data_IF_295303292896
#
_entry.id   IF_295303292896
#
_cell.length_a   1.000
_cell.length_b   1.000
_cell.length_c   1.000
_cell.angle_alpha   90.00
_cell.angle_beta   90.00
_cell.angle_gamma   90.00
#
_symmetry.space_group_name_H-M   'P 1'
#
loop_
_entity.id
_entity.type
_entity.pdbx_description
1 polymer ?
#
# COMPACT_ATOMS: atom_id res chain seq x y z
N UNK A 1 -29.68 -8.10 9.42
CA UNK A 1 -28.13 -8.02 9.32
C UNK A 1 -27.38 -7.37 10.28
N UNK A 2 -26.29 -7.88 11.16
CA UNK A 2 -25.73 -7.45 12.07
C UNK A 2 -24.58 -6.33 11.49
N UNK A 3 -24.44 -5.13 10.84
CA UNK A 3 -23.16 -4.71 10.79
C UNK A 3 -21.97 -4.61 12.00
N UNK A 4 -21.21 -5.13 11.29
CA UNK A 4 -19.79 -5.01 12.09
C UNK A 4 -19.79 -3.49 12.71
N UNK A 5 -19.36 -2.84 13.34
CA UNK A 5 -18.69 -1.69 13.71
C UNK A 5 -17.14 -1.64 13.37
N UNK A 6 -16.60 -2.90 13.19
CA UNK A 6 -14.99 -3.08 12.71
C UNK A 6 -14.87 -1.64 11.63
N UNK A 7 -14.05 -0.89 11.59
CA UNK A 7 -13.06 -0.06 10.72
C UNK A 7 -11.94 -0.53 10.59
N UNK A 8 -11.39 -0.80 9.18
CA UNK A 8 -10.28 -1.39 9.11
C UNK A 8 -9.47 -0.70 7.44
N UNK A 9 -8.57 -0.18 8.21
CA UNK A 9 -7.51 0.64 7.37
C UNK A 9 -6.14 -0.19 6.77
N UNK A 10 -6.43 -0.03 5.33
CA UNK A 10 -5.35 -0.86 4.53
C UNK A 10 -4.52 0.25 4.30
N UNK A 11 -3.11 -0.21 4.38
CA UNK A 11 -2.00 0.83 3.57
C UNK A 11 -1.97 -0.06 2.12
N UNK A 12 -1.66 1.14 1.30
CA UNK A 12 -1.22 0.58 -0.15
C UNK A 12 -0.57 -0.52 -0.57
N UNK A 13 1.37 0.33 -0.56
CA UNK A 13 2.39 -0.21 -0.83
C UNK A 13 3.15 -1.05 -0.06
N UNK A 14 3.38 -2.17 -0.91
CA UNK A 14 3.74 -3.46 -0.27
C UNK A 14 2.83 -4.19 0.51
N UNK A 15 1.44 -3.53 0.98
CA UNK A 15 0.57 -4.11 1.98
C UNK A 15 -0.40 -4.85 0.75
N UNK A 16 -1.09 -4.18 -0.14
CA UNK A 16 -1.85 -4.91 -0.96
C UNK A 16 -1.66 -5.30 -2.56
N UNK A 17 -0.26 -3.97 -2.96
CA UNK A 17 0.31 -3.72 -3.93
C UNK A 17 2.16 -3.95 -4.12
N UNK A 18 2.47 -5.04 -5.05
CA UNK A 18 3.97 -5.23 -5.12
C UNK A 18 4.50 -3.96 -5.24
N UNK A 19 4.58 -3.02 -5.02
CA UNK A 19 5.46 -1.61 -6.03
C UNK A 19 6.51 -1.73 -6.07
N UNK A 20 7.19 -2.88 -5.61
CA UNK A 20 9.07 -3.13 -6.00
C UNK A 20 9.01 -3.57 -7.29
N UNK A 21 7.75 -4.84 -7.53
CA UNK A 21 7.63 -5.24 -8.91
C UNK A 21 7.39 -4.50 -10.11
N UNK A 22 6.09 -4.00 -9.62
CA UNK A 22 5.59 -2.81 -10.36
C UNK A 22 6.62 -1.79 -10.95
N UNK A 23 7.18 -1.10 -10.14
CA UNK A 23 8.33 0.01 -9.95
C UNK A 23 10.02 -0.28 -10.18
N UNK A 24 10.30 -1.35 -9.96
CA UNK A 24 12.10 -1.39 -9.96
C UNK A 24 12.35 -2.75 -10.84
N UNK A 25 10.96 -3.58 -11.14
CA UNK A 25 11.49 -4.36 -12.39
C UNK A 25 10.58 -3.93 -13.77
N UNK A 26 9.38 -3.66 -13.31
CA UNK A 26 8.26 -3.48 -14.93
C UNK A 26 8.42 -2.21 -15.37
N UNK A 27 8.38 -0.94 -14.44
CA UNK A 27 8.49 0.45 -15.17
C UNK A 27 10.13 0.69 -15.38
N UNK A 28 10.84 0.34 -14.80
CA UNK A 28 12.18 -0.19 -15.29
C UNK A 28 12.57 -0.51 -16.31
N UNK A 29 11.90 -1.70 -16.65
CA UNK A 29 11.96 -2.52 -18.16
C UNK A 29 11.96 -1.92 -19.17
N UNK A 30 10.59 -0.77 -18.91
CA UNK A 30 9.81 0.00 -19.84
C UNK A 30 10.98 0.74 -20.42
N UNK A 31 11.24 1.31 -19.73
CA UNK A 31 12.34 2.67 -20.06
C UNK A 31 13.06 2.03 -20.42
N UNK A 32 13.77 0.71 -20.31
CA UNK A 32 15.79 0.18 -20.80
C UNK A 32 14.91 -0.47 -22.34
N UNK A 33 13.66 -0.73 -22.41
CA UNK A 33 13.17 -1.61 -23.67
C UNK A 33 12.95 0.24 -24.80
N UNK A 34 12.74 0.94 -24.41
CA UNK A 34 13.13 2.34 -25.05
C UNK A 34 14.37 3.04 -25.52
N UNK A 35 14.89 2.02 -25.19
CA UNK A 35 16.77 2.62 -24.89
C UNK A 35 17.29 3.31 -24.01
N UNK A 36 16.58 3.91 -23.16
CA UNK A 36 17.15 4.59 -21.97
C UNK A 36 18.06 3.14 -21.32
N UNK A 37 18.88 4.11 -20.99
CA UNK A 37 20.46 3.85 -20.19
C UNK A 37 19.96 3.08 -18.86
N UNK A 38 20.42 2.13 -17.76
CA UNK A 38 19.71 2.28 -16.45
C UNK A 38 20.74 3.36 -15.57
N UNK A 39 21.45 4.04 -15.56
CA UNK A 39 22.00 5.20 -15.05
C UNK A 39 20.88 6.54 -15.09
N UNK A 40 20.65 6.37 -16.34
CA UNK A 40 19.85 7.47 -16.49
C UNK A 40 18.47 7.84 -15.80
N UNK A 41 18.10 6.17 -16.12
CA UNK A 41 16.59 5.90 -15.40
C UNK A 41 16.79 6.03 -13.65
N UNK A 42 18.23 5.48 -12.94
CA UNK A 42 18.12 5.97 -11.70
C UNK A 42 18.17 7.24 -11.06
N UNK A 43 18.76 8.14 -11.71
CA UNK A 43 19.46 9.37 -11.63
C UNK A 43 17.95 10.01 -11.91
N UNK A 44 17.06 9.72 -12.88
CA UNK A 44 15.80 10.65 -12.70
C UNK A 44 14.81 9.76 -12.23
N UNK A 45 14.70 9.07 -11.42
CA UNK A 45 13.73 8.40 -10.65
C UNK A 45 14.68 8.81 -9.13
N UNK A 46 15.65 9.42 -8.93
CA UNK A 46 16.10 10.45 -7.79
C UNK A 46 15.94 11.64 -7.84
N UNK A 47 15.82 12.15 -8.76
CA UNK A 47 15.63 13.46 -8.88
C UNK A 47 14.18 13.93 -8.54
N UNK A 48 13.09 12.75 -9.39
CA UNK A 48 11.41 13.33 -9.53
C UNK A 48 11.00 12.50 -8.42
N UNK A 49 11.30 11.56 -7.70
CA UNK A 49 10.98 10.94 -6.25
C UNK A 49 10.33 12.37 -5.21
N UNK A 50 11.43 12.52 -4.71
CA UNK A 50 11.34 14.29 -3.77
C UNK A 50 10.06 14.90 -4.04
N UNK A 51 9.79 15.84 -5.51
CA UNK A 51 8.82 16.09 -6.01
C UNK A 51 7.32 15.59 -6.09
N UNK A 52 7.14 14.81 -5.97
CA UNK A 52 5.62 14.00 -5.91
C UNK A 52 6.04 13.25 -7.27
N UNK A 53 6.01 11.89 -7.12
CA UNK A 53 6.29 11.37 -8.48
C UNK A 53 5.11 11.02 -9.27
N UNK A 54 5.11 10.67 -10.46
CA UNK A 54 4.37 10.39 -11.87
C UNK A 54 5.33 9.78 -12.64
N UNK A 55 4.67 8.59 -13.30
CA UNK A 55 4.84 8.00 -14.78
C UNK A 55 5.35 9.43 -15.74
N UNK A 56 4.81 10.35 -15.85
CA UNK A 56 4.66 11.27 -16.87
C UNK A 56 6.14 12.03 -16.37
N UNK A 57 6.29 12.90 -15.12
CA UNK A 57 7.24 13.70 -14.80
C UNK A 57 8.47 12.75 -14.89
N UNK A 58 8.43 11.28 -14.55
CA UNK A 58 9.58 10.74 -15.05
C UNK A 58 10.58 10.45 -16.12
N UNK A 59 9.13 10.40 -17.09
CA UNK A 59 9.47 10.08 -18.36
C UNK A 59 10.59 11.88 -19.09
N UNK A 60 9.43 12.99 -18.24
CA UNK A 60 9.88 14.14 -18.70
C UNK A 60 11.76 14.12 -18.47
N UNK A 61 12.07 13.96 -17.07
CA UNK A 61 13.30 14.40 -16.59
C UNK A 61 13.91 12.62 -17.50
N UNK A 62 13.72 11.93 -17.53
CA UNK A 62 14.19 10.80 -18.48
C UNK A 62 14.88 11.26 -19.75
N UNK A 63 13.78 12.35 -20.43
CA UNK A 63 14.01 12.61 -21.88
C UNK A 63 14.90 13.56 -21.71
N UNK A 64 14.92 14.31 -20.48
CA UNK A 64 16.04 15.60 -20.56
C UNK A 64 16.93 15.28 -20.61
N UNK A 65 17.34 14.25 -19.67
CA UNK A 65 18.88 13.42 -19.20
C UNK A 65 19.27 12.88 -20.74
N UNK A 66 19.07 12.02 -20.91
CA UNK A 66 19.15 10.80 -21.95
C UNK A 66 19.00 11.45 -23.26
N UNK A 67 19.02 12.62 -23.89
CA UNK A 67 19.12 12.96 -25.12
C UNK A 67 18.50 11.81 -26.09
N UNK A 68 17.34 11.78 -25.54
CA UNK A 68 16.89 10.35 -26.13
C UNK A 68 15.90 10.79 -27.47
N UNK A 69 16.40 9.74 -28.73
CA UNK A 69 15.70 9.75 -29.97
C UNK A 69 14.19 10.09 -29.99
N UNK A 70 13.37 9.17 -29.02
CA UNK A 70 12.18 9.21 -28.99
C UNK A 70 11.45 9.95 -28.72
N UNK A 71 10.68 10.73 -28.91
CA UNK A 71 9.93 11.75 -28.78
C UNK A 71 8.67 11.71 -27.79
N UNK A 72 9.25 13.01 -26.79
CA UNK A 72 8.77 12.43 -25.26
C UNK A 72 6.97 12.25 -25.21
N UNK A 73 6.10 12.89 -25.96
CA UNK A 73 4.78 12.56 -26.10
C UNK A 73 4.98 10.86 -26.17
N UNK A 74 5.32 10.25 -27.21
CA UNK A 74 5.56 8.53 -27.42
C UNK A 74 6.29 8.20 -26.28
N UNK A 75 6.56 8.44 -25.57
CA UNK A 75 7.37 7.62 -24.22
C UNK A 75 6.03 7.69 -23.56
N UNK A 76 5.63 9.05 -23.13
CA UNK A 76 4.75 9.28 -22.20
C UNK A 76 3.25 8.22 -22.65
N UNK A 77 3.03 8.09 -24.16
CA UNK A 77 1.85 7.26 -24.11
C UNK A 77 2.22 5.76 -24.26
N UNK A 78 3.53 5.45 -24.88
CA UNK A 78 3.72 4.22 -24.26
C UNK A 78 3.48 3.61 -22.86
N UNK A 79 4.85 4.54 -22.08
CA UNK A 79 4.41 4.17 -20.18
C UNK A 79 2.59 4.19 -20.06
N UNK A 80 2.18 5.09 -20.56
CA UNK A 80 0.67 4.83 -19.82
C UNK A 80 -0.23 3.86 -20.20
N UNK A 81 -0.09 3.48 -21.58
CA UNK A 81 -0.39 2.09 -22.41
C UNK A 81 -0.28 0.89 -21.41
N UNK A 82 1.32 1.22 -21.05
CA UNK A 82 2.07 -0.03 -20.91
C UNK A 82 1.08 -0.66 -19.12
N UNK A 83 0.91 0.67 -18.57
CA UNK A 83 0.52 0.70 -17.20
C UNK A 83 -0.71 0.91 -17.27
N UNK A 84 -1.78 0.92 -17.82
CA UNK A 84 -3.00 1.18 -17.69
C UNK A 84 -3.95 0.39 -16.96
N UNK A 85 -3.28 -0.66 -16.34
CA UNK A 85 -4.16 -2.05 -15.97
C UNK A 85 -2.85 -1.91 -14.91
N UNK A 86 -3.34 -2.11 -13.24
CA UNK A 86 -2.14 -2.79 -12.58
C UNK A 86 -2.81 -3.95 -11.84
N UNK A 87 -4.07 -3.93 -11.77
CA UNK A 87 -4.53 -5.61 -11.23
C UNK A 87 -3.17 -7.09 -11.22
N UNK A 88 -2.44 -7.09 -11.82
CA UNK A 88 -1.46 -7.99 -11.93
C UNK A 88 -0.57 -7.68 -10.93
N UNK A 89 -0.26 -6.50 -10.12
CA UNK A 89 0.92 -6.34 -9.32
C UNK A 89 0.27 -6.56 -7.79
N UNK A 90 -1.43 -6.48 -7.71
CA UNK A 90 -2.07 -6.93 -6.54
C UNK A 90 -1.66 -8.34 -6.03
N UNK A 91 -1.24 -8.29 -4.40
CA UNK A 91 -0.66 -9.48 -3.95
C UNK A 91 -2.19 -10.63 -4.19
N UNK A 92 -2.25 -11.80 -4.34
CA UNK A 92 -3.03 -12.90 -4.79
C UNK A 92 -4.27 -12.94 -3.63
N UNK A 93 -3.74 -12.59 -2.21
CA UNK A 93 -4.42 -12.65 -0.55
C UNK A 93 -5.54 -11.20 -1.01
N UNK A 94 -5.45 -10.44 -1.74
CA UNK A 94 -6.49 -8.93 -1.68
C UNK A 94 -7.60 -9.04 -1.94
N UNK A 95 -8.11 -9.61 -3.26
CA UNK A 95 -8.97 -9.18 -3.27
C UNK A 95 -9.97 -10.48 -2.42
N UNK A 96 -9.96 -11.91 -2.41
CA UNK A 96 -10.31 -12.82 -1.79
C UNK A 96 -10.35 -11.52 -0.13
N UNK A 97 -9.24 -11.15 0.23
CA UNK A 97 -10.11 -10.32 1.25
C UNK A 97 -10.82 -9.75 1.76
N UNK A 98 -10.58 -8.14 0.34
CA UNK A 98 -11.47 -6.93 0.59
C UNK A 98 -13.28 -7.92 0.38
N UNK A 99 -13.21 -8.66 -0.40
CA UNK A 99 -14.58 -9.06 -0.39
C UNK A 99 -15.26 -9.93 0.56
N UNK A 100 -14.24 -10.85 1.21
CA UNK A 100 -14.83 -11.44 2.78
C UNK A 100 -15.06 -10.26 3.94
N UNK A 101 -14.15 -9.15 3.76
CA UNK A 101 -14.03 -8.23 4.76
C UNK A 101 -15.84 -7.45 4.34
N UNK A 102 -16.04 -7.21 2.98
CA UNK A 102 -17.32 -6.31 2.96
C UNK A 102 -18.69 -7.26 2.98
N UNK A 103 -18.19 -8.43 2.58
CA UNK A 103 -19.62 -9.72 3.05
C UNK A 103 -19.56 -9.55 4.89
N UNK A 104 -18.68 -9.16 5.59
CA UNK A 104 -18.83 -9.35 6.92
C UNK A 104 -19.41 -7.82 7.54
N UNK A 105 -19.59 -6.90 6.59
CA UNK A 105 -19.91 -5.93 6.99
C UNK A 105 -18.97 -4.84 7.57
N UNK A 106 -17.30 -5.20 7.57
CA UNK A 106 -16.29 -4.15 8.06
C UNK A 106 -16.18 -2.88 6.35
N UNK A 107 -16.31 -1.76 7.63
CA UNK A 107 -15.68 -0.80 6.77
C UNK A 107 -14.42 -0.67 6.25
N UNK A 108 -14.20 -0.79 4.91
CA UNK A 108 -12.69 -0.47 4.59
C UNK A 108 -12.39 0.76 4.19
N UNK A 109 -11.21 1.03 4.28
CA UNK A 109 -10.82 2.53 4.24
C UNK A 109 -9.95 2.69 3.28
N UNK A 110 -8.93 2.89 2.69
CA UNK A 110 -7.59 2.62 2.15
C UNK A 110 -6.68 3.61 2.54
N UNK A 111 -5.43 3.94 3.11
CA UNK A 111 -5.14 4.99 4.23
C UNK A 111 -3.22 4.87 3.73
N UNK A 112 -2.90 5.33 2.87
CA UNK A 112 -1.27 5.54 1.80
C UNK A 112 -0.83 6.29 1.90
N UNK A 113 0.58 6.35 2.19
CA UNK A 113 1.47 7.30 2.06
C UNK A 113 2.07 7.38 0.84
N UNK A 114 1.79 9.25 0.63
CA UNK A 114 2.25 9.47 -1.33
C UNK A 114 1.71 10.60 -1.97
N UNK A 115 1.88 10.93 -2.99
CA UNK A 115 1.16 11.83 -3.79
C UNK A 115 -0.15 11.50 -3.93
N UNK A 116 -1.28 12.16 -3.68
CA UNK A 116 -2.41 11.98 -4.23
C UNK A 116 -2.59 11.50 -5.61
N UNK A 117 -2.30 12.58 -6.61
CA UNK A 117 -2.40 11.97 -7.80
C UNK A 117 -1.27 10.44 -8.18
N UNK A 118 -0.33 10.31 -7.80
CA UNK A 118 0.17 9.16 -8.15
C UNK A 118 -0.67 7.70 -7.22
N UNK A 119 -0.74 8.08 -6.21
CA UNK A 119 -1.84 7.20 -5.36
C UNK A 119 -3.27 6.98 -5.67
N UNK A 120 -4.05 7.80 -6.30
CA UNK A 120 -4.92 7.84 -6.93
C UNK A 120 -4.98 7.23 -8.34
N UNK A 121 -4.07 7.15 -8.98
CA UNK A 121 -3.54 6.37 -9.71
C UNK A 121 -3.50 5.30 -9.80
N UNK A 122 -2.26 4.77 -9.36
CA UNK A 122 -2.24 3.36 -9.04
C UNK A 122 -3.95 2.46 -8.57
N UNK A 123 -4.64 2.83 -7.17
CA UNK A 123 -5.38 2.59 -6.86
C UNK A 123 -6.56 2.39 -8.10
N UNK A 124 -6.77 3.40 -9.16
CA UNK A 124 -7.64 3.16 -9.98
C UNK A 124 -7.38 2.30 -10.57
N UNK A 125 -6.21 2.20 -11.65
CA UNK A 125 -5.77 1.13 -12.47
C UNK A 125 -5.64 -0.23 -11.73
N UNK A 126 -5.50 -0.68 -10.58
CA UNK A 126 -5.35 -1.44 -10.18
C UNK A 126 -6.82 -1.93 -9.93
N UNK A 127 -8.22 -1.33 -9.89
CA UNK A 127 -9.07 -1.52 -9.94
C UNK A 127 -9.59 -1.58 -8.45
N UNK A 128 -9.25 -1.42 -7.62
CA UNK A 128 -9.41 -1.29 -5.74
C UNK A 128 -10.63 -0.20 -5.22
N UNK A 129 -10.83 0.64 -6.02
CA UNK A 129 -11.11 2.00 -5.74
C UNK A 129 -12.79 1.47 -5.40
N UNK A 130 -13.71 0.98 -6.09
CA UNK A 130 -15.22 0.53 -5.27
C UNK A 130 -14.65 -0.64 -4.52
N UNK A 131 -14.17 -1.36 -3.53
CA UNK A 131 -14.05 -1.89 -2.58
C UNK A 131 -13.46 -0.81 -1.35
N UNK A 132 -13.42 0.44 -1.08
CA UNK A 132 -13.32 1.47 -0.27
C UNK A 132 -14.35 2.11 -0.25
N UNK A 133 -15.03 2.52 1.16
CA UNK A 133 -15.53 3.22 1.67
C UNK A 133 -15.29 4.93 1.62
N UNK A 134 -14.21 5.25 1.82
CA UNK A 134 -13.30 6.06 1.32
C UNK A 134 -11.61 5.95 1.31
N UNK A 135 -11.06 6.67 0.85
CA UNK A 135 -9.50 6.41 0.50
C UNK A 135 -8.59 7.94 0.74
N UNK A 136 -7.26 8.05 1.82
CA UNK A 136 -6.92 8.88 2.78
C UNK A 136 -5.39 8.71 1.92
N UNK A 137 -4.75 10.17 1.42
CA UNK A 137 -3.06 9.85 1.40
C UNK A 137 -2.78 11.39 2.06
N UNK A 138 -1.43 10.75 2.41
CA UNK A 138 -0.39 11.56 3.07
C UNK A 138 0.47 11.85 2.62
N UNK A 139 1.35 12.78 2.66
CA UNK A 139 2.12 13.26 2.38
C UNK A 139 3.26 13.79 3.54
N UNK A 140 3.26 13.49 4.01
CA UNK A 140 4.15 13.38 5.62
C UNK A 140 3.91 12.38 6.64
N UNK A 141 5.08 12.29 7.08
CA UNK A 141 5.44 11.80 8.29
C UNK A 141 4.24 11.58 9.46
N UNK A 142 3.37 10.46 9.83
CA UNK A 142 2.71 10.76 10.88
C UNK A 142 1.41 11.08 10.46
N UNK A 143 1.25 11.70 9.49
CA UNK A 143 -0.53 11.76 9.18
C UNK A 143 -1.09 10.82 8.81
N UNK A 144 -0.54 9.66 8.87
CA UNK A 144 -1.79 8.20 9.33
C UNK A 144 -2.24 8.47 10.45
N UNK A 145 -0.92 8.48 11.29
CA UNK A 145 -1.60 8.93 13.07
C UNK A 145 -2.67 9.79 13.43
N UNK A 146 -2.35 11.14 12.59
CA UNK A 146 -3.09 12.32 13.17
C UNK A 146 -4.40 11.85 12.68
N UNK A 147 -4.70 11.42 11.17
CA UNK A 147 -5.96 11.01 10.76
C UNK A 147 -6.45 10.06 11.55
N UNK A 148 -6.34 8.84 11.87
CA UNK A 148 -6.63 7.55 13.00
C UNK A 148 -6.81 7.85 14.29
N UNK A 149 -5.82 8.92 14.73
CA UNK A 149 -6.65 9.59 15.80
C UNK A 149 -7.81 10.75 15.95
N UNK A 150 -8.06 11.72 14.89
CA UNK A 150 -8.93 12.04 14.65
C UNK A 150 -10.23 10.90 14.30
N UNK A 151 -10.22 10.24 13.54
CA UNK A 151 -11.52 9.02 14.35
C UNK A 151 -11.68 8.22 15.36
N UNK A 152 -10.34 7.99 15.74
CA UNK A 152 -10.82 7.06 17.18
C UNK A 152 -11.48 8.30 18.44
N UNK A 153 -11.40 9.31 17.87
CA UNK A 153 -12.59 10.09 18.73
C UNK A 153 -14.32 9.79 18.76
N UNK A 154 -14.09 9.53 17.39
CA UNK A 154 -15.56 9.15 16.91
C UNK A 154 -15.98 7.67 16.90
N UNK A 155 -14.97 6.63 16.75
CA UNK A 155 -15.21 5.32 16.61
C UNK A 155 -14.68 4.60 17.59
N UNK A 156 -14.76 3.37 18.61
CA UNK A 156 -14.57 3.01 19.58
C UNK A 156 -13.35 2.51 19.12
N UNK A 157 -11.77 2.73 19.70
CA UNK A 157 -10.29 1.94 19.61
C UNK A 157 -10.65 0.49 18.87
N UNK A 158 -11.19 -0.58 19.95
CA UNK A 158 -11.55 -1.91 19.84
C UNK A 158 -12.06 -1.88 18.86
N UNK A 159 -12.72 -1.34 17.59
CA UNK A 159 -13.38 -1.63 16.87
C UNK A 159 -12.68 -0.99 15.22
N UNK A 160 -11.20 -0.42 15.33
CA UNK A 160 -10.59 0.00 14.42
C UNK A 160 -9.35 -1.35 14.01
N UNK A 161 -8.96 -1.62 13.45
CA UNK A 161 -8.15 -2.29 12.31
C UNK A 161 -7.26 -1.44 11.70
N UNK A 162 -5.68 -1.65 12.02
CA UNK A 162 -4.98 -0.97 10.56
C UNK A 162 -3.91 -2.06 10.54
N UNK A 163 -3.69 -2.41 8.57
CA UNK A 163 -2.65 -3.07 8.24
C UNK A 163 -1.80 -2.31 7.46
N UNK A 164 -0.46 -2.51 7.84
CA UNK A 164 0.57 -1.41 7.24
C UNK A 164 1.72 -2.47 7.18
N UNK A 165 2.74 -2.20 6.01
CA UNK A 165 3.50 -3.01 5.76
C UNK A 165 5.39 -2.02 6.56
N UNK A 166 4.80 -0.73 7.30
CA UNK A 166 5.70 0.17 8.15
C UNK A 166 5.54 -0.24 9.26
N UNK A 167 6.06 -0.92 10.26
CA UNK A 167 6.30 -0.76 11.52
C UNK A 167 6.62 0.66 12.42
N UNK A 168 7.23 1.29 12.03
CA UNK A 168 6.97 2.69 12.25
C UNK A 168 6.09 3.32 12.25
N UNK A 169 5.20 3.99 11.58
CA UNK A 169 3.90 4.44 11.48
C UNK A 169 2.75 3.66 12.02
N UNK A 170 3.10 2.39 12.59
CA UNK A 170 2.19 1.43 13.07
C UNK A 170 2.51 2.25 14.73
N UNK A 171 3.80 2.21 15.09
CA UNK A 171 4.05 2.85 15.74
C UNK A 171 3.32 4.41 16.78
N UNK A 172 3.30 4.92 15.72
CA UNK A 172 2.79 6.37 15.42
C UNK A 172 1.42 6.19 15.85
N UNK A 173 0.89 5.42 14.87
CA UNK A 173 -0.58 4.81 15.36
C UNK A 173 -0.98 4.61 16.73
N UNK A 174 -0.18 3.50 17.31
CA UNK A 174 -0.20 2.97 19.04
C UNK A 174 -0.03 3.89 19.39
N UNK A 175 0.98 5.16 19.63
CA UNK A 175 1.14 6.16 20.11
C UNK A 175 0.19 7.23 20.04
N UNK A 176 -0.74 7.41 19.35
CA UNK A 176 -2.17 8.05 19.39
C UNK A 176 -3.58 7.15 19.33
N UNK A 177 -3.46 6.13 19.61
CA UNK A 177 -4.65 5.14 20.11
C UNK A 177 -3.94 3.86 20.46
N UNK A 178 -3.76 3.55 21.24
CA UNK A 178 -3.13 2.54 22.11
C UNK A 178 -4.10 1.17 22.35
N UNK A 179 -5.66 1.43 21.90
CA UNK A 179 -6.48 1.06 22.19
C UNK A 179 -6.35 -0.07 20.27
N UNK A 180 -6.30 0.66 19.51
CA UNK A 180 -6.57 -0.05 17.88
C UNK A 180 -5.75 -1.38 17.80
N UNK A 181 -6.36 -2.31 17.33
CA UNK A 181 -5.35 -3.48 16.47
C UNK A 181 -4.98 -3.14 15.18
N UNK A 182 -3.65 -3.26 15.53
CA UNK A 182 -2.37 -3.04 14.12
C UNK A 182 -1.87 -4.49 14.08
N UNK A 183 -1.60 -4.46 12.04
CA UNK A 183 -1.20 -5.99 11.40
C UNK A 183 0.35 -5.18 10.62
N UNK A 184 1.23 -5.78 11.44
CA UNK A 184 2.66 -5.61 10.70
C UNK A 184 2.47 -6.55 9.08
N UNK A 185 2.35 -6.16 8.02
CA UNK A 185 2.60 -6.72 7.01
C UNK A 185 3.79 -6.87 6.49
N UNK A 186 4.25 -7.91 6.33
CA UNK A 186 5.73 -8.08 5.80
C UNK A 186 5.59 -9.28 4.60
N UNK A 187 5.86 -9.07 3.43
CA UNK A 187 5.32 -9.59 2.37
C UNK A 187 6.37 -10.35 1.64
N UNK A 188 7.50 -9.98 2.34
CA UNK A 188 9.05 -10.73 1.18
C UNK A 188 8.87 -11.84 2.25
N UNK A 189 8.98 -13.06 1.03
CA UNK A 189 8.90 -14.52 1.04
C UNK A 189 10.43 -14.13 2.19
N UNK A 190 10.67 -15.74 2.68
CA UNK A 190 11.51 -15.69 4.02
C UNK A 190 12.81 -16.45 2.91
N UNK A 191 12.58 -16.88 1.92
CA UNK A 191 13.67 -17.46 0.80
C UNK A 191 14.73 -16.05 0.16
N UNK A 192 13.75 -15.11 0.00
CA UNK A 192 14.13 -14.17 -0.29
C UNK A 192 14.88 -13.14 0.73
N UNK A 193 15.07 -12.96 2.06
CA UNK A 193 15.47 -12.36 2.67
C UNK A 193 17.41 -11.70 2.37
N UNK A 194 18.03 -13.06 1.32
CA UNK A 194 19.01 -12.98 0.85
C UNK A 194 19.13 -13.12 -0.71
N UNK A 195 18.22 -12.15 -1.50
CA UNK A 195 18.01 -13.24 -2.85
C UNK A 195 19.87 -12.77 -3.65
N UNK A 196 20.11 -14.15 -4.54
CA UNK A 196 21.50 -14.48 -4.77
C UNK A 196 20.75 -13.76 -6.50
N UNK A 197 19.87 -13.52 -7.23
CA UNK A 197 19.42 -12.71 -8.40
C UNK A 197 19.13 -11.74 -8.16
N UNK A 198 19.60 -10.58 -9.54
CA UNK A 198 18.94 -9.42 -9.40
C UNK A 198 17.55 -8.53 -9.65
N UNK A 199 17.36 -9.50 -9.80
CA UNK A 199 15.74 -10.26 -10.49
C UNK A 199 14.84 -10.55 -9.10
N UNK A 200 14.81 -10.89 -8.41
CA UNK A 200 14.22 -11.18 -6.93
C UNK A 200 14.76 -10.12 -5.67
N UNK A 201 15.88 -9.62 -5.86
CA UNK A 201 16.63 -8.80 -5.34
C UNK A 201 15.57 -6.96 -5.89
N UNK A 202 15.24 -7.12 -6.50
CA UNK A 202 14.28 -5.47 -7.02
C UNK A 202 12.78 -6.31 -6.84
N UNK A 203 12.39 -7.08 -7.12
CA UNK A 203 10.53 -7.47 -6.56
C UNK A 203 10.48 -7.09 -5.20
N UNK A 204 11.56 -7.14 -4.26
CA UNK A 204 11.37 -6.61 -2.79
C UNK A 204 12.28 -5.61 -1.92
N UNK A 205 12.69 -4.84 -2.73
CA UNK A 205 14.08 -3.91 -2.39
C UNK A 205 13.60 -2.81 -1.41
N UNK A 206 12.80 -2.31 -1.64
CA UNK A 206 12.04 -1.34 -0.40
C UNK A 206 11.44 -2.29 0.71
N UNK A 207 10.79 -2.89 0.05
CA UNK A 207 10.00 -4.18 1.51
C UNK A 207 10.58 -4.62 2.05
N UNK A 208 12.19 -4.63 1.57
CA UNK A 208 12.86 -5.59 2.56
C UNK A 208 13.33 -4.72 3.58
N UNK A 209 13.65 -3.35 3.74
CA UNK A 209 14.00 -2.30 4.87
C UNK A 209 13.44 -2.53 6.12
N UNK A 210 12.30 -2.76 6.51
CA UNK A 210 12.18 -3.19 7.49
C UNK A 210 12.13 -4.50 8.12
N UNK A 211 12.70 -5.58 7.03
CA UNK A 211 12.68 -6.73 8.19
C UNK A 211 13.43 -6.66 9.29
N UNK A 212 14.82 -5.92 9.68
CA UNK A 212 15.02 -5.82 10.76
C UNK A 212 15.03 -5.08 11.70
N UNK A 213 13.70 -4.01 11.41
CA UNK A 213 13.63 -3.31 12.22
C UNK A 213 12.55 -3.80 13.78
N UNK A 214 12.82 -3.10 14.84
CA UNK A 214 12.19 -3.57 16.23
C UNK A 214 11.26 -2.68 16.37
N UNK A 215 10.28 -2.79 16.19
CA UNK A 215 9.05 -1.90 16.65
C UNK A 215 9.23 -1.93 17.71
N UNK A 216 8.44 -0.02 18.66
CA UNK A 216 8.26 0.19 19.87
C UNK A 216 7.33 -0.67 20.76
N UNK A 217 6.14 -1.03 19.81
CA UNK A 217 4.61 -1.51 19.67
C UNK A 217 4.78 -2.95 19.42
N UNK A 218 3.86 -3.51 20.52
CA UNK A 218 3.71 -4.63 19.60
C UNK A 218 2.70 -4.69 18.52
N UNK A 219 2.99 -5.27 17.57
CA UNK A 219 1.81 -5.45 16.53
C UNK A 219 2.06 -7.11 16.41
N UNK A 220 0.58 -7.31 15.50
CA UNK A 220 0.56 -8.66 14.95
C UNK A 220 1.29 -8.94 13.35
N UNK A 221 2.37 -9.58 13.83
CA UNK A 221 2.91 -10.11 11.92
C UNK A 221 2.64 -10.53 11.35
N UNK A 222 2.34 -10.29 10.03
CA UNK A 222 1.36 -11.20 9.57
C UNK A 222 2.20 -11.60 7.97
N UNK A 223 1.73 -12.28 6.86
CA UNK A 223 2.18 -12.57 5.38
C UNK A 223 1.61 -12.64 4.47
N UNK A 224 0.31 -12.78 5.02
CA UNK A 224 -1.19 -13.22 4.07
C UNK A 224 -1.92 -12.16 4.66
N UNK A 225 -2.98 -11.43 4.61
CA UNK A 225 -4.65 -10.92 4.71
C UNK A 225 -5.22 -12.13 5.49
N UNK A 226 -4.80 -13.24 4.60
CA UNK A 226 -6.11 -14.42 5.11
C UNK A 226 -5.68 -15.04 5.95
N UNK A 227 -4.48 -14.31 7.13
CA UNK A 227 -4.68 -14.77 8.25
C UNK A 227 -5.24 -13.37 9.44
N UNK A 228 -5.60 -12.02 8.66
CA UNK A 228 -6.79 -11.68 9.41
C UNK A 228 -8.18 -11.50 9.63
N UNK A 229 -8.72 -12.41 10.73
CA UNK A 229 -9.78 -12.47 11.38
C UNK A 229 -10.31 -11.30 11.73
N UNK A 230 -11.88 -11.16 11.20
CA UNK A 230 -12.48 -10.05 12.07
C UNK A 230 -13.50 -10.69 12.72
N UNK A 231 -13.37 -10.80 13.78
CA UNK A 231 -14.23 -11.31 14.65
C UNK A 231 -15.46 -10.40 14.73
N UNK A 232 -16.38 -11.04 14.21
CA UNK A 232 -17.99 -10.18 14.28
C UNK A 232 -18.37 -10.69 15.48
N UNK A 233 -17.66 -10.20 16.80
CA UNK A 233 -19.03 -9.81 18.01
C UNK A 233 -20.23 -9.96 18.09
N UNK A 234 -20.47 -11.01 17.96
CA UNK A 234 -22.63 -11.59 17.81
C UNK A 234 -22.96 -10.27 19.40
N UNK A 235 -23.72 -9.57 18.94
CA UNK A 235 -24.13 -9.28 19.98
C UNK A 235 -25.19 -10.56 21.40
N UNK A 236 -24.28 -10.35 22.56
CA UNK A 236 -25.09 -11.18 23.93
C UNK A 236 -26.33 -10.64 23.81
N UNK A 237 -27.04 -11.88 23.39
CA UNK A 237 -28.71 -11.49 23.54
C UNK A 237 -28.78 -11.58 25.29
N UNK A 238 -28.44 -10.08 25.56
CA UNK A 238 -29.32 -10.07 27.33
C UNK A 238 -30.81 -10.87 27.34
N UNK A 239 -30.90 -11.83 27.64
CA UNK A 239 -31.84 -12.60 27.82
C UNK A 239 -32.45 -11.92 28.98
N UNK A 240 -33.53 -11.01 29.09
CA UNK A 240 -34.14 -10.46 30.32
C UNK A 240 -34.85 -11.60 30.75
N UNK A 241 -35.06 -12.45 31.29
CA UNK A 241 -35.73 -13.23 32.42
C UNK A 241 -36.12 -12.18 33.09
N UNK A 242 -37.70 -11.92 32.98
CA UNK A 242 -38.61 -11.66 33.96
C UNK A 242 -39.62 -12.49 34.14
N UNK A 243 -39.71 -12.46 35.92
CA UNK A 243 -40.53 -13.72 36.26
C UNK A 243 -41.71 -13.50 35.86
#
# INVERSE_FOLDING_TARGET
MHSSNTACFLDFDHTLFNTDEFFHVDVRNAFLHLGIDAAYWEQSYAAVWPTGYTLEKHAEEVYRRSGSKLPLDAMKRILQNSFSDLRRYLFLDVLPFLQAAKKNGVRLYLLSFGSDEWQRYKVTASHLGSYFDDSFFTAAQGGKAKLIQELADKIPQEALVVVDNNPNELDLIKDAAPGIQTYYMNRVPDDLRSPSDDLSRRKFLEARRYLGEIPRHRHTRRKSLDSIAFEVKSANKVGGSHP
#
